data_IF_783115672991
#
_entry.id   IF_783115672991
#
_cell.length_a   1.000
_cell.length_b   1.000
_cell.length_c   1.000
_cell.angle_alpha   90.00
_cell.angle_beta   90.00
_cell.angle_gamma   90.00
#
_symmetry.space_group_name_H-M   'P 1'
#
loop_
_entity.id
_entity.type
_entity.pdbx_description
1 polymer ?
#
# COMPACT_ATOMS: atom_id res chain seq x y z
N UNK A 1 2.16 -1.81 9.77
CA UNK A 1 1.46 -2.53 9.17
C UNK A 1 0.88 -1.37 8.44
N UNK A 2 0.92 -0.76 7.10
CA UNK A 2 0.57 0.51 6.63
C UNK A 2 0.53 0.49 4.85
N UNK A 3 -0.30 1.26 4.54
CA UNK A 3 -0.59 0.92 2.61
C UNK A 3 0.96 1.26 2.02
N UNK A 4 1.53 0.79 1.42
CA UNK A 4 2.77 0.94 0.56
C UNK A 4 2.53 1.99 -0.31
N UNK A 5 1.30 2.66 -1.48
CA UNK A 5 1.27 3.42 -2.17
C UNK A 5 -0.04 4.40 -2.16
N UNK A 6 -0.16 5.08 -0.66
CA UNK A 6 -1.47 5.68 -1.04
C UNK A 6 -1.45 6.54 -1.83
N UNK A 7 -3.10 7.56 -2.31
CA UNK A 7 -2.72 7.90 -3.16
C UNK A 7 -2.35 9.58 -2.86
N UNK A 8 -3.34 10.11 -1.57
CA UNK A 8 -3.12 11.20 -1.14
C UNK A 8 -2.77 10.95 0.69
N UNK A 9 -2.35 12.09 1.39
CA UNK A 9 -1.96 11.95 2.51
C UNK A 9 -3.59 12.28 3.54
N UNK A 10 -3.26 11.07 4.40
CA UNK A 10 -4.27 10.55 5.24
C UNK A 10 -4.10 11.66 6.53
N UNK A 11 -5.41 11.87 7.43
CA UNK A 11 -5.27 13.03 8.44
C UNK A 11 -4.75 12.62 9.49
N UNK A 12 -4.00 11.60 9.49
CA UNK A 12 -3.64 11.40 10.74
C UNK A 12 -2.19 11.46 10.78
N UNK A 13 -1.94 11.48 9.15
CA UNK A 13 -0.18 11.40 8.67
C UNK A 13 -0.03 13.26 9.04
N UNK A 14 1.58 13.30 9.22
CA UNK A 14 2.38 14.32 9.79
C UNK A 14 3.70 14.33 8.63
N UNK A 15 3.90 13.15 7.76
CA UNK A 15 4.69 13.53 6.49
C UNK A 15 3.64 13.09 5.00
N UNK A 16 4.30 13.74 4.04
CA UNK A 16 3.73 13.51 2.67
C UNK A 16 4.10 12.79 2.12
N UNK A 17 4.49 11.33 2.66
CA UNK A 17 4.92 10.54 1.79
C UNK A 17 3.69 9.74 0.91
N UNK A 18 3.17 10.10 0.09
CA UNK A 18 1.96 9.84 -0.74
C UNK A 18 2.28 10.29 -2.47
N UNK A 19 1.48 9.60 -2.93
CA UNK A 19 1.56 9.60 -4.65
C UNK A 19 1.67 11.19 -5.30
N UNK A 20 0.65 11.69 -4.22
CA UNK A 20 -0.42 13.20 -4.74
C UNK A 20 0.68 14.49 -4.43
N UNK A 21 1.87 14.28 -3.26
CA UNK A 21 2.36 14.69 -2.76
C UNK A 21 4.10 14.61 -3.91
N UNK A 22 4.45 13.71 -4.19
CA UNK A 22 5.30 13.23 -4.59
C UNK A 22 5.52 13.87 -6.25
N UNK A 23 4.62 14.06 -7.27
CA UNK A 23 3.95 14.21 -8.11
C UNK A 23 3.77 15.71 -8.16
N UNK A 24 3.18 16.55 -7.21
CA UNK A 24 3.10 18.04 -7.22
C UNK A 24 4.94 18.13 -6.66
N UNK A 25 5.71 17.72 -5.93
CA UNK A 25 6.77 18.00 -5.85
C UNK A 25 7.74 17.95 -6.57
N UNK A 26 7.72 16.87 -7.97
CA UNK A 26 8.57 17.21 -9.33
C UNK A 26 8.19 18.09 -9.90
N UNK A 27 6.62 18.35 -10.15
CA UNK A 27 6.31 19.70 -10.88
C UNK A 27 6.66 20.93 -10.75
N UNK A 28 6.31 21.12 -9.58
CA UNK A 28 6.70 22.45 -8.63
C UNK A 28 8.38 22.74 -8.54
N UNK A 29 9.01 21.70 -8.80
CA UNK A 29 10.96 21.58 -9.34
C UNK A 29 11.08 21.77 -10.67
N UNK A 30 9.96 22.09 -11.54
CA UNK A 30 9.99 22.03 -13.06
C UNK A 30 10.27 21.11 -14.08
N UNK A 31 9.70 19.77 -13.46
CA UNK A 31 9.38 18.98 -14.24
C UNK A 31 8.22 19.43 -15.21
N UNK A 32 7.79 18.67 -16.24
CA UNK A 32 7.16 19.01 -16.92
C UNK A 32 6.30 17.84 -16.50
N UNK A 33 5.11 17.45 -16.06
CA UNK A 33 4.00 16.75 -16.27
C UNK A 33 3.71 15.53 -17.11
N UNK A 34 4.03 15.77 -18.39
CA UNK A 34 3.92 15.20 -19.61
C UNK A 34 5.01 14.34 -19.29
N UNK A 35 6.24 14.57 -19.01
CA UNK A 35 7.21 13.33 -18.93
C UNK A 35 7.29 12.66 -17.18
N UNK A 36 6.48 12.97 -16.56
CA UNK A 36 6.29 11.85 -15.52
C UNK A 36 6.06 10.51 -15.54
N UNK A 37 6.41 9.36 -15.58
CA UNK A 37 5.99 8.01 -15.78
C UNK A 37 5.28 7.80 -14.35
N UNK A 38 4.09 7.83 -14.09
CA UNK A 38 3.57 7.49 -12.89
C UNK A 38 3.83 5.68 -12.36
N UNK A 39 4.49 5.03 -11.58
CA UNK A 39 4.35 3.94 -10.84
C UNK A 39 2.94 3.91 -10.52
N UNK A 40 2.53 2.02 -10.78
CA UNK A 40 0.94 1.65 -10.40
C UNK A 40 1.80 -0.05 -9.94
N UNK A 41 1.82 -0.08 -8.84
CA UNK A 41 2.02 -1.42 -7.88
C UNK A 41 1.13 -2.48 -8.32
N UNK A 42 1.30 -3.25 -8.54
CA UNK A 42 0.64 -4.61 -9.56
C UNK A 42 0.47 -5.64 -7.90
N UNK A 43 0.84 -5.27 -7.13
CA UNK A 43 1.67 -5.85 -5.75
C UNK A 43 1.11 -5.37 -4.48
N UNK A 44 0.93 -5.75 -2.96
CA UNK A 44 1.37 -5.31 -1.93
C UNK A 44 1.88 -5.54 -1.25
N UNK A 45 2.41 -5.06 -0.18
CA UNK A 45 3.19 -5.52 0.74
C UNK A 45 2.60 -5.63 1.91
N UNK A 46 3.13 -6.80 2.73
CA UNK A 46 2.49 -7.51 3.55
C UNK A 46 3.00 -7.57 5.16
N UNK A 47 2.55 -7.54 6.38
CA UNK A 47 2.82 -7.74 7.77
C UNK A 47 2.70 -8.64 8.44
N UNK A 48 3.58 -9.26 9.82
CA UNK A 48 2.37 -10.10 10.75
C UNK A 48 2.52 -9.15 11.73
N UNK A 49 0.99 -9.00 12.05
CA UNK A 49 0.90 -7.94 12.96
C UNK A 49 1.10 -8.43 14.35
N UNK A 50 1.49 -7.69 15.56
CA UNK A 50 1.88 -7.79 16.65
C UNK A 50 0.41 -8.20 17.69
N UNK A 51 -0.69 -7.86 17.48
CA UNK A 51 -1.51 -8.08 18.02
C UNK A 51 -3.11 -7.76 16.92
N UNK A 52 -4.34 -7.98 17.42
CA UNK A 52 -5.54 -8.34 16.80
C UNK A 52 -6.11 -6.87 16.37
N UNK A 53 -4.76 -5.39 16.33
CA UNK A 53 -5.52 -4.51 15.85
C UNK A 53 -5.14 -4.54 14.50
N UNK A 54 -5.93 -4.57 13.47
CA UNK A 54 -6.17 -4.44 11.71
C UNK A 54 -6.00 -3.07 11.33
N UNK A 55 -6.77 -2.21 11.94
CA UNK A 55 -6.79 -0.71 11.27
C UNK A 55 -6.01 -0.03 11.08
N UNK A 56 -4.99 0.42 9.83
CA UNK A 56 -3.90 0.53 9.65
C UNK A 56 -3.69 1.93 10.13
N UNK A 57 -2.36 2.74 10.65
CA UNK A 57 -1.41 1.66 10.64
C UNK A 57 -1.40 1.20 11.71
N UNK A 58 -1.22 -0.13 11.81
CA UNK A 58 -1.36 -1.11 12.77
C UNK A 58 0.00 -1.77 13.38
N UNK A 59 0.50 -2.24 14.61
CA UNK A 59 1.38 -2.79 15.11
C UNK A 59 1.58 -3.91 14.83
N UNK A 60 3.37 -4.09 14.15
CA UNK A 60 3.20 -5.36 13.36
C UNK A 60 4.69 -5.46 14.43
N UNK A 61 4.75 -7.04 14.24
CA UNK A 61 6.31 -7.54 14.63
C UNK A 61 7.47 -7.72 13.28
N UNK A 62 6.61 -8.25 12.71
CA UNK A 62 7.53 -8.06 10.98
C UNK A 62 6.68 -8.44 9.73
N UNK A 63 7.74 -8.46 8.93
CA UNK A 63 7.09 -8.59 7.43
C UNK A 63 5.74 -10.14 7.28
N UNK A 64 4.85 -9.96 6.14
CA UNK A 64 4.27 -11.03 6.20
C UNK A 64 4.79 -12.41 5.63
N UNK A 65 4.24 -13.13 5.59
CA UNK A 65 4.84 -14.88 5.24
C UNK A 65 4.75 -14.47 3.92
N UNK A 66 5.35 -15.38 3.37
CA UNK A 66 5.69 -15.46 1.78
C UNK A 66 4.77 -15.76 1.04
N UNK A 67 4.13 -15.07 -0.23
CA UNK A 67 3.46 -15.59 -0.85
C UNK A 67 3.69 -16.98 -1.75
N UNK A 68 2.07 -17.63 -1.97
CA UNK A 68 2.48 -18.86 -2.32
C UNK A 68 3.58 -18.88 -3.68
N UNK A 69 3.14 -17.97 -4.49
CA UNK A 69 3.74 -18.30 -5.86
C UNK A 69 4.87 -17.16 -5.97
N UNK A 70 5.33 -16.11 -5.36
CA UNK A 70 6.42 -15.13 -5.20
C UNK A 70 7.09 -15.85 -4.47
N UNK A 71 6.85 -16.46 -2.99
CA UNK A 71 8.29 -16.90 -2.30
C UNK A 71 8.92 -15.76 -1.73
N UNK A 72 8.56 -14.42 -1.50
CA UNK A 72 9.29 -13.03 -0.98
C UNK A 72 8.08 -12.91 0.08
N UNK A 73 9.02 -13.01 1.74
CA UNK A 73 7.65 -12.27 2.61
C UNK A 73 8.19 -10.88 2.27
N UNK A 74 6.80 -10.36 2.99
CA UNK A 74 6.17 -9.42 2.89
C UNK A 74 5.53 -8.61 1.95
N UNK A 75 5.74 -9.52 0.73
CA UNK A 75 5.45 -9.38 -0.83
C UNK A 75 4.28 -10.33 -1.14
N UNK A 76 3.22 -9.72 -1.78
CA UNK A 76 2.17 -10.57 -2.10
C UNK A 76 1.64 -9.96 -3.50
N UNK A 77 1.60 -10.26 -4.76
CA UNK A 77 1.54 -10.28 -6.14
C UNK A 77 0.20 -10.34 -6.16
N UNK A 78 -0.22 -9.14 -7.46
CA UNK A 78 -2.09 -9.27 -7.60
C UNK A 78 -2.82 -10.40 -7.68
N UNK A 79 -2.37 -11.02 -8.06
CA UNK A 79 -3.10 -12.44 -8.18
C UNK A 79 -3.53 -13.07 -7.02
N UNK A 80 -2.16 -12.99 -6.36
CA UNK A 80 -2.08 -13.97 -4.74
C UNK A 80 -3.13 -13.12 -3.97
N UNK A 81 -3.47 -11.63 -4.17
CA UNK A 81 -4.04 -11.45 -3.44
C UNK A 81 -5.72 -11.65 -3.81
N UNK A 82 -5.76 -11.99 -5.03
CA UNK A 82 -7.09 -11.89 -5.75
C UNK A 82 -7.58 -13.11 -5.53
N UNK A 83 -6.45 -14.41 -5.42
CA UNK A 83 -6.75 -15.89 -4.49
C UNK A 83 -7.37 -15.75 -3.40
N UNK A 84 -6.55 -14.82 -2.80
CA UNK A 84 -6.30 -14.89 -1.46
C UNK A 84 -7.89 -14.49 -1.18
N UNK A 85 -8.68 -13.61 -1.29
CA UNK A 85 -9.75 -12.69 -1.57
C UNK A 85 -10.74 -13.56 -1.93
N UNK A 86 -10.87 -14.47 -3.31
CA UNK A 86 -12.14 -15.29 -3.72
C UNK A 86 -11.88 -16.74 -3.01
N UNK A 87 -11.06 -16.86 -2.82
CA UNK A 87 -10.84 -18.65 -2.21
C UNK A 87 -10.37 -18.81 -0.90
N UNK A 88 -9.84 -17.83 0.06
CA UNK A 88 -9.48 -18.07 1.37
C UNK A 88 -9.92 -16.94 1.53
N UNK A 89 -11.09 -16.37 1.70
CA UNK A 89 -12.21 -15.36 2.79
C UNK A 89 -11.28 -14.20 3.19
N UNK A 90 -10.86 -13.71 2.70
CA UNK A 90 -9.55 -12.12 3.32
C UNK A 90 -10.82 -11.50 3.13
N UNK A 91 -10.76 -10.77 4.39
CA UNK A 91 -11.48 -9.43 4.68
C UNK A 91 -11.06 -7.89 3.68
N UNK A 92 -11.81 -7.46 2.88
CA UNK A 92 -11.17 -6.01 1.96
C UNK A 92 -11.82 -5.10 2.82
N UNK A 93 -10.69 -4.35 3.02
CA UNK A 93 -11.25 -2.75 3.78
C UNK A 93 -10.86 -2.00 2.36
N UNK A 94 -11.84 -0.84 2.72
CA UNK A 94 -11.13 0.50 1.74
C UNK A 94 -10.62 1.61 2.90
N UNK A 95 -9.71 2.41 2.66
CA UNK A 95 -9.15 3.43 3.94
C UNK A 95 -9.91 4.46 3.27
N UNK A 96 -10.51 5.05 4.08
CA UNK A 96 -11.85 6.12 4.01
C UNK A 96 -11.01 7.04 3.69
N UNK A 97 -9.75 7.47 3.93
CA UNK A 97 -9.24 9.13 3.57
C UNK A 97 -8.60 8.49 2.09
N UNK A 98 -8.82 7.47 1.66
CA UNK A 98 -8.43 7.41 -0.22
C UNK A 98 -10.00 7.40 -0.69
N UNK A 99 -10.93 7.40 -0.22
CA UNK A 99 -11.96 7.81 -1.71
C UNK A 99 -11.94 8.56 -2.27
N UNK A 100 -12.02 8.75 -3.55
CA UNK A 100 -12.41 9.75 -4.35
C UNK A 100 -13.94 10.31 -4.46
#
# INVERSE_FOLDING_TARGET
>A
ADHHAPLRKRSFETIDYNVESSVHHWITNGLSASKINLGMPLYGRSWKLASAVTTPPAPAVGVGAPGPFTKEEGYVSYFEICQAVQNEGWQVVQDPDQFI
#
